data_IF_540750073371
#
_entry.id   IF_540750073371
#
_cell.length_a   1.000
_cell.length_b   1.000
_cell.length_c   1.000
_cell.angle_alpha   90.00
_cell.angle_beta   90.00
_cell.angle_gamma   90.00
#
_symmetry.space_group_name_H-M   'P 1'
#
loop_
_entity.id
_entity.type
_entity.pdbx_description
1 polymer ?
#
# COMPACT_ATOMS: atom_id res chain seq x y z
N UNK A 1 16.08 -2.60 8.94
CA UNK A 1 16.54 -2.38 7.64
C UNK A 1 16.07 -3.92 7.19
N UNK A 2 15.06 -3.76 6.33
CA UNK A 2 15.47 -5.24 5.66
C UNK A 2 16.16 -5.01 4.18
N UNK A 3 16.68 -6.47 3.92
CA UNK A 3 17.44 -6.49 2.75
C UNK A 3 16.90 -6.91 1.75
N UNK A 4 15.58 -7.66 2.07
CA UNK A 4 14.36 -8.12 1.19
C UNK A 4 13.65 -7.31 1.30
N UNK A 5 11.82 -8.06 1.63
CA UNK A 5 10.84 -7.79 1.70
C UNK A 5 10.41 -7.76 3.06
N UNK A 6 9.29 -6.67 3.19
CA UNK A 6 8.54 -6.68 4.54
C UNK A 6 7.87 -7.10 4.90
N UNK A 7 6.74 -7.29 4.37
CA UNK A 7 5.94 -8.46 4.04
C UNK A 7 6.05 -9.32 2.98
N UNK A 8 5.81 -10.53 3.22
CA UNK A 8 5.98 -11.85 2.38
C UNK A 8 4.65 -12.51 2.43
N UNK A 9 3.45 -12.41 1.88
CA UNK A 9 2.42 -13.16 1.63
C UNK A 9 2.79 -14.31 0.40
N UNK A 10 2.32 -15.71 0.49
CA UNK A 10 2.43 -16.71 -0.58
C UNK A 10 1.04 -17.32 -0.43
N UNK A 11 -0.28 -16.97 -0.97
CA UNK A 11 -1.30 -17.18 -1.04
C UNK A 11 -1.89 -17.38 0.57
N UNK A 12 -1.98 -16.44 0.62
CA UNK A 12 -1.81 -15.84 2.61
C UNK A 12 -3.05 -15.15 2.63
N UNK A 13 -3.82 -14.83 3.85
CA UNK A 13 -4.59 -14.07 4.28
C UNK A 13 -4.08 -13.25 5.28
N UNK A 14 -3.96 -11.74 4.95
CA UNK A 14 -3.15 -11.00 6.05
C UNK A 14 -4.06 -9.83 5.34
N UNK A 15 -4.17 -9.11 7.36
CA UNK A 15 -4.95 -8.11 7.39
C UNK A 15 -4.24 -6.80 8.16
N UNK A 16 -3.44 -6.08 7.62
CA UNK A 16 -2.82 -4.91 8.16
C UNK A 16 -3.45 -3.58 8.31
N UNK A 17 -3.42 -3.24 9.94
CA UNK A 17 -3.79 -1.55 9.87
C UNK A 17 -2.77 -0.59 10.59
N UNK A 18 -3.00 0.73 10.23
CA UNK A 18 -1.71 1.77 11.35
C UNK A 18 -0.52 1.18 10.82
N UNK A 19 0.11 0.47 9.80
CA UNK A 19 1.47 -0.28 9.74
C UNK A 19 2.07 0.43 8.77
N UNK A 20 3.49 1.22 9.47
CA UNK A 20 4.53 1.82 8.16
C UNK A 20 5.46 0.23 7.99
N UNK A 21 6.00 0.56 6.62
CA UNK A 21 6.91 -0.90 6.11
C UNK A 21 7.65 0.30 5.12
N UNK A 22 8.94 0.57 5.15
CA UNK A 22 9.83 1.30 4.88
C UNK A 22 11.62 0.70 4.84
N UNK A 23 12.30 1.32 3.56
CA UNK A 23 13.75 0.57 3.38
C UNK A 23 13.95 -0.66 3.45
N UNK A 24 12.82 -1.33 2.15
CA UNK A 24 12.99 -2.86 2.11
C UNK A 24 14.13 -2.80 0.51
N UNK A 25 15.15 -3.46 0.50
CA UNK A 25 15.93 -3.97 -0.44
C UNK A 25 14.95 -4.17 -2.04
N UNK A 26 14.02 -4.94 -1.38
CA UNK A 26 12.91 -5.44 -2.34
C UNK A 26 11.60 -4.73 -2.46
N UNK A 27 10.67 -5.40 -2.27
CA UNK A 27 9.11 -5.17 -1.88
C UNK A 27 9.06 -4.84 -0.61
N UNK A 28 8.49 -3.61 -0.33
CA UNK A 28 7.80 -3.29 1.21
C UNK A 28 6.79 -4.88 1.60
N UNK A 29 5.92 -4.47 0.45
CA UNK A 29 4.69 -5.45 0.38
C UNK A 29 5.13 -6.80 -1.11
N UNK A 30 4.76 -7.79 -0.47
CA UNK A 30 4.63 -8.53 -2.15
C UNK A 30 3.43 -9.47 -1.64
N UNK A 31 2.39 -9.89 -2.55
CA UNK A 31 0.72 -10.47 -2.52
C UNK A 31 1.31 -11.23 -3.62
N UNK A 32 1.88 -11.99 -2.86
CA UNK A 32 2.28 -13.55 -4.32
C UNK A 32 1.87 -14.77 -3.89
N UNK A 33 1.69 -15.07 -5.42
CA UNK A 33 0.90 -16.31 -5.77
C UNK A 33 -0.39 -16.37 -5.31
N UNK A 34 -1.05 -15.66 -5.71
CA UNK A 34 -2.59 -14.89 -4.90
C UNK A 34 -2.63 -14.95 -3.61
N UNK A 35 -4.06 -15.05 -3.28
CA UNK A 35 -4.51 -14.53 -2.21
C UNK A 35 -5.28 -13.87 -1.70
N UNK A 36 -5.64 -13.03 -0.22
CA UNK A 36 -6.37 -12.29 0.12
C UNK A 36 -5.72 -11.42 1.06
N UNK A 37 -5.69 -9.91 0.79
CA UNK A 37 -5.31 -8.81 1.50
C UNK A 37 -5.45 -7.66 1.59
N UNK A 38 -5.66 -7.45 2.78
CA UNK A 38 -6.46 -6.02 3.09
C UNK A 38 -5.80 -4.88 3.72
N UNK A 39 -5.54 -4.12 3.20
CA UNK A 39 -4.73 -2.81 4.06
C UNK A 39 -5.19 -1.65 4.22
N UNK A 40 -5.34 -1.01 5.29
CA UNK A 40 -6.36 0.22 6.07
C UNK A 40 -5.38 1.16 6.81
N UNK A 41 -5.01 2.26 6.35
CA UNK A 41 -4.21 3.54 7.03
C UNK A 41 -2.72 3.18 7.23
N UNK A 42 -2.07 2.38 5.98
CA UNK A 42 -1.00 2.13 6.07
C UNK A 42 0.37 2.81 4.78
N UNK A 43 1.10 3.13 5.63
CA UNK A 43 2.02 3.49 4.48
C UNK A 43 3.36 2.97 4.52
N UNK A 44 3.10 2.76 2.94
CA UNK A 44 4.14 1.75 2.15
C UNK A 44 5.63 2.88 1.63
N UNK A 45 6.62 3.39 2.41
CA UNK A 45 7.06 4.55 1.76
C UNK A 45 8.51 3.77 1.63
N UNK A 46 9.05 2.99 0.45
CA UNK A 46 10.26 2.15 0.15
C UNK A 46 11.53 3.42 -0.12
N UNK A 47 11.72 4.12 0.62
CA UNK A 47 12.95 4.93 0.17
C UNK A 47 13.95 4.01 0.99
N UNK A 48 14.48 3.35 0.44
CA UNK A 48 15.54 2.35 -0.11
C UNK A 48 16.49 3.01 -0.75
N UNK A 49 18.38 3.52 0.40
CA UNK A 49 19.04 4.27 0.10
C UNK A 49 20.13 3.18 0.03
N UNK A 50 20.78 1.97 0.75
CA UNK A 50 21.83 1.03 0.41
C UNK A 50 22.33 0.99 -0.79
N UNK A 51 21.75 0.80 -1.59
CA UNK A 51 22.24 0.32 -2.91
C UNK A 51 20.81 0.42 -4.23
N UNK A 52 21.36 0.19 -5.17
CA UNK A 52 20.05 0.15 -6.11
C UNK A 52 18.65 -0.74 -5.99
N UNK A 53 17.83 -0.37 -5.93
CA UNK A 53 16.37 -1.57 -5.60
C UNK A 53 15.77 -1.38 -7.30
N UNK A 54 15.25 -2.23 -7.38
CA UNK A 54 14.86 -2.26 -9.32
C UNK A 54 13.66 -3.00 -8.65
N UNK A 55 12.69 -3.68 -7.84
CA UNK A 55 11.96 -3.63 -7.27
C UNK A 55 10.64 -2.75 -6.57
N UNK A 56 9.45 -2.55 -7.14
CA UNK A 56 8.36 -1.45 -6.60
C UNK A 56 7.98 -1.41 -5.39
N UNK A 57 7.56 -0.95 -4.36
CA UNK A 57 7.16 -0.67 -2.64
C UNK A 57 6.17 -2.69 -2.84
N UNK A 58 4.84 -2.40 -3.91
CA UNK A 58 4.25 -3.54 -4.04
C UNK A 58 4.20 -4.40 -4.81
N UNK A 59 4.09 -5.74 -4.77
CA UNK A 59 3.79 -6.79 -5.95
C UNK A 59 2.56 -7.10 -5.22
N UNK A 60 1.53 -7.24 -6.66
CA UNK A 60 0.51 -7.82 -6.75
C UNK A 60 0.67 -9.18 -7.89
N UNK A 61 0.64 -10.85 -7.61
CA UNK A 61 0.46 -11.51 -8.70
C UNK A 61 0.02 -12.86 -8.23
N UNK A 62 -0.57 -13.47 -9.31
CA UNK A 62 -0.97 -14.72 -9.22
C UNK A 62 -0.84 -15.70 -9.41
N UNK A 63 0.30 -16.07 -9.59
CA UNK A 63 1.52 -17.35 -10.35
C UNK A 63 2.70 -17.97 -9.74
N UNK A 64 3.02 -18.56 -9.36
CA UNK A 64 4.49 -19.39 -9.79
C UNK A 64 5.04 -19.76 -11.05
N UNK A 65 5.90 -20.20 -11.20
CA UNK A 65 6.45 -20.91 -12.08
C UNK A 65 7.02 -22.33 -11.25
N UNK A 66 6.98 -23.45 -11.85
CA UNK A 66 7.27 -24.63 -11.02
C UNK A 66 8.39 -25.16 -11.15
N UNK A 67 8.97 -26.31 -10.52
CA UNK A 67 10.29 -26.56 -10.79
C UNK A 67 10.11 -27.33 -12.39
N UNK A 68 9.60 -27.54 -12.84
CA UNK A 68 9.11 -28.01 -13.90
C UNK A 68 8.85 -27.35 -14.96
N UNK A 69 9.07 -26.44 -15.01
CA UNK A 69 9.21 -24.92 -16.06
C UNK A 69 7.33 -24.93 -16.41
N UNK A 70 6.59 -25.40 -15.43
CA UNK A 70 5.27 -25.06 -15.64
C UNK A 70 4.68 -24.43 -14.74
N UNK A 71 4.07 -22.68 -15.41
CA UNK A 71 3.34 -21.57 -14.71
C UNK A 71 1.97 -22.54 -13.90
N UNK A 72 1.95 -22.30 -12.10
CA UNK A 72 0.83 -22.70 -11.52
C UNK A 72 -0.32 -21.03 -11.29
N UNK A 73 -1.15 -20.88 -11.68
CA UNK A 73 -2.00 -20.03 -11.29
C UNK A 73 -3.17 -20.30 -10.09
N UNK A 74 -2.62 -18.99 -9.50
CA UNK A 74 -3.68 -18.92 -7.84
C UNK A 74 -4.43 -17.81 -7.84
N UNK A 75 -5.59 -18.15 -7.63
CA UNK A 75 -6.55 -16.84 -7.53
C UNK A 75 -6.04 -15.50 -6.59
N UNK A 76 -5.84 -14.43 -6.77
CA UNK A 76 -5.75 -13.35 -5.95
C UNK A 76 -7.31 -12.83 -5.89
N UNK A 77 -7.58 -14.00 -4.64
CA UNK A 77 -8.97 -13.28 -4.19
C UNK A 77 -9.42 -11.53 -3.66
N UNK A 78 -8.74 -11.00 -2.98
CA UNK A 78 -8.46 -9.52 -2.80
C UNK A 78 -7.28 -9.29 -2.48
N UNK A 79 -7.21 -7.77 -3.11
CA UNK A 79 -5.59 -7.11 -2.54
C UNK A 79 -6.30 -5.81 -2.80
N UNK A 80 -7.14 -5.38 -0.80
CA UNK A 80 -7.86 -4.38 -0.65
C UNK A 80 -6.69 -3.21 -0.33
N UNK A 81 -6.46 -2.06 -0.75
CA UNK A 81 -5.80 -1.03 0.08
C UNK A 81 -6.66 0.01 0.38
N UNK A 82 -6.73 0.62 1.21
CA UNK A 82 -7.94 1.44 1.94
C UNK A 82 -7.06 2.74 3.10
N UNK A 83 -7.18 3.76 2.43
CA UNK A 83 -6.44 4.95 3.02
C UNK A 83 -5.13 5.06 2.99
N UNK A 84 -4.40 4.16 1.76
CA UNK A 84 -2.86 3.93 2.17
C UNK A 84 -2.25 4.77 1.30
N UNK A 85 -0.91 5.23 1.69
CA UNK A 85 0.20 6.14 0.95
C UNK A 85 0.92 4.89 0.28
N UNK A 86 1.36 4.65 -1.07
CA UNK A 86 2.37 4.27 -1.60
C UNK A 86 3.31 4.74 -2.46
N UNK A 87 4.76 4.85 -2.04
CA UNK A 87 5.46 5.57 -2.25
C UNK A 87 6.72 5.17 -2.33
N UNK A 88 7.78 5.84 -3.26
CA UNK A 88 9.20 5.38 -2.94
C UNK A 88 10.23 6.13 -3.96
N UNK A 89 11.09 5.78 -3.94
CA UNK A 89 12.32 6.83 -4.68
C UNK A 89 12.57 6.15 -6.25
N UNK A 90 11.90 4.96 -6.62
CA UNK A 90 11.26 4.41 -8.27
C UNK A 90 10.35 4.96 -8.85
N UNK A 91 9.98 5.29 -9.94
CA UNK A 91 9.35 5.90 -10.67
C UNK A 91 7.69 5.70 -10.89
N UNK A 92 7.45 4.23 -10.42
CA UNK A 92 6.41 3.94 -9.67
C UNK A 92 6.62 2.50 -9.07
N UNK A 93 5.55 2.84 -7.75
CA UNK A 93 6.07 1.68 -6.83
C UNK A 93 4.51 0.56 -6.90
N UNK A 94 4.23 0.49 -7.63
CA UNK A 94 3.43 -1.00 -7.93
C UNK A 94 3.38 -1.55 -8.75
N UNK A 95 3.60 -3.31 -8.83
CA UNK A 95 4.07 -3.95 -9.91
C UNK A 95 2.71 -5.14 -9.61
N UNK A 96 2.21 -5.35 -11.22
CA UNK A 96 1.04 -5.74 -11.45
C UNK A 96 1.52 -7.09 -12.08
N UNK A 97 1.31 -8.30 -11.79
CA UNK A 97 1.60 -9.71 -12.31
C UNK A 97 0.69 -10.69 -12.47
N UNK A 98 -0.08 -10.68 -13.94
CA UNK A 98 -1.16 -11.36 -13.96
C UNK A 98 -1.11 -12.42 -14.59
N UNK A 99 -1.72 -13.74 -14.30
CA UNK A 99 -1.98 -15.04 -15.63
C UNK A 99 -3.46 -14.77 -15.68
N UNK A 100 -4.13 -14.57 -17.00
CA UNK A 100 -5.29 -14.63 -17.19
C UNK A 100 -6.44 -15.97 -16.82
N UNK A 101 -5.33 -17.05 -16.36
CA UNK A 101 -6.63 -18.37 -16.07
C UNK A 101 -7.23 -18.36 -14.42
N UNK A 102 -6.70 -17.18 -13.80
CA UNK A 102 -7.01 -16.81 -12.26
C UNK A 102 -7.89 -15.38 -12.14
N UNK A 103 -8.21 -15.62 -11.00
CA UNK A 103 -8.82 -14.42 -10.70
C UNK A 103 -7.90 -13.21 -10.19
N UNK A 104 -8.21 -11.88 -10.60
CA UNK A 104 -6.46 -10.77 -10.47
C UNK A 104 -7.85 -9.76 -9.62
N UNK A 105 -7.92 -10.30 -8.48
CA UNK A 105 -8.84 -8.70 -7.51
C UNK A 105 -8.18 -7.67 -6.96
N UNK A 106 -7.89 -6.41 -7.01
CA UNK A 106 -7.66 -5.19 -6.43
C UNK A 106 -8.77 -4.69 -6.08
N UNK A 107 -8.19 -3.26 -5.21
CA UNK A 107 -8.86 -2.40 -5.48
C UNK A 107 -7.85 -0.94 -4.48
N UNK A 108 -7.71 0.18 -4.86
CA UNK A 108 -6.89 1.53 -4.17
C UNK A 108 -8.30 2.25 -3.94
N UNK A 109 -8.55 2.25 -2.44
CA UNK A 109 -9.56 3.50 -2.25
C UNK A 109 -9.14 4.24 -1.37
N UNK A 110 -9.36 5.94 -1.47
CA UNK A 110 -8.50 6.85 -0.91
C UNK A 110 -7.10 6.60 -0.67
N UNK A 111 -6.52 6.19 -1.56
CA UNK A 111 -5.16 6.16 -1.77
C UNK A 111 -4.15 7.46 -2.53
N UNK A 112 -2.70 7.34 -1.79
CA UNK A 112 -1.76 8.18 -2.44
C UNK A 112 -1.11 7.14 -3.27
N UNK A 113 -0.65 7.11 -4.25
CA UNK A 113 0.09 6.23 -4.91
C UNK A 113 0.95 6.88 -5.99
N UNK A 114 2.12 6.14 -6.16
CA UNK A 114 2.87 6.23 -6.90
C UNK A 114 3.20 5.33 -8.43
N UNK A 115 1.97 5.42 -9.35
CA UNK A 115 1.66 4.56 -10.59
C UNK A 115 2.39 4.97 -11.87
N UNK A 116 2.95 3.66 -12.83
CA UNK A 116 3.07 4.60 -14.17
C UNK A 116 1.56 5.12 -14.62
N UNK A 117 2.41 6.41 -15.22
CA UNK A 117 1.47 7.21 -15.85
C UNK A 117 0.06 6.74 -16.70
N UNK A 118 0.88 4.64 -17.81
CA UNK A 118 0.29 4.43 -18.61
C UNK A 118 -1.00 3.46 -18.15
N UNK A 119 -0.76 3.85 -16.80
CA UNK A 119 -1.99 3.03 -16.13
C UNK A 119 -3.41 3.70 -16.49
N UNK A 120 -4.33 2.90 -16.96
CA UNK A 120 -5.75 3.58 -16.74
C UNK A 120 -6.50 3.39 -15.57
N UNK A 121 -6.52 4.55 -14.49
CA UNK A 121 -7.10 5.03 -13.31
C UNK A 121 -8.96 4.88 -13.49
N UNK A 122 -9.51 5.08 -14.64
CA UNK A 122 -11.01 5.39 -14.73
C UNK A 122 -11.18 4.18 -14.71
N UNK A 123 -11.62 3.32 -14.11
CA UNK A 123 -12.00 2.39 -13.58
C UNK A 123 -12.23 1.94 -12.28
N UNK A 124 -12.83 0.88 -11.72
CA UNK A 124 -13.65 0.20 -10.42
C UNK A 124 -12.32 -0.24 -9.81
N UNK A 125 -10.90 -0.30 -10.04
CA UNK A 125 -9.84 -0.78 -9.18
C UNK A 125 -9.61 0.36 -8.30
N UNK A 126 -9.89 1.62 -8.88
CA UNK A 126 -9.25 3.21 -8.30
C UNK A 126 -10.40 3.91 -8.22
N UNK A 127 -10.55 4.09 -6.44
CA UNK A 127 -11.41 5.02 -6.09
C UNK A 127 -10.99 6.48 -5.46
N UNK A 128 -10.77 7.66 -5.96
CA UNK A 128 -10.76 8.84 -4.87
C UNK A 128 -9.11 9.14 -4.49
N UNK A 129 -8.29 8.54 -5.67
CA UNK A 129 -6.97 8.13 -5.65
C UNK A 129 -6.08 9.15 -6.04
N UNK A 130 -5.06 9.84 -5.08
CA UNK A 130 -4.40 10.84 -5.50
C UNK A 130 -3.16 10.07 -6.58
N UNK A 131 -2.88 10.31 -7.55
CA UNK A 131 -1.82 9.65 -8.08
C UNK A 131 -0.49 10.91 -8.41
N UNK A 132 0.80 9.86 -8.20
CA UNK A 132 2.21 10.75 -8.56
C UNK A 132 2.03 12.14 -7.98
N UNK A 133 1.62 12.63 -6.66
CA UNK A 133 1.50 13.51 -5.98
C UNK A 133 2.48 13.11 -4.97
N UNK A 134 3.28 14.24 -4.41
CA UNK A 134 4.69 13.88 -3.32
C UNK A 134 3.69 13.81 -1.69
N UNK A 135 4.02 12.81 -1.02
CA UNK A 135 3.60 12.64 0.31
C UNK A 135 3.54 13.72 1.29
N UNK A 136 4.82 14.24 1.15
CA UNK A 136 5.61 15.78 1.70
C UNK A 136 5.03 15.46 3.42
N UNK A 137 6.12 14.39 3.48
CA UNK A 137 6.40 13.14 4.55
C UNK A 137 7.29 14.48 5.38
N UNK A 138 7.48 14.80 6.49
CA UNK A 138 8.36 15.47 7.56
C UNK A 138 9.45 15.41 7.23
N UNK A 139 10.56 13.84 6.99
CA UNK A 139 11.46 13.39 6.71
C UNK A 139 11.96 12.16 6.47
N UNK A 140 11.30 12.00 5.05
CA UNK A 140 11.74 10.32 4.76
C UNK A 140 13.13 9.85 4.56
N UNK A 141 14.24 10.51 4.79
CA UNK A 141 15.93 10.10 5.14
C UNK A 141 15.63 9.76 6.43
N UNK A 142 14.79 10.44 7.60
CA UNK A 142 14.97 10.08 8.64
C UNK A 142 13.87 8.76 9.04
N UNK A 143 13.28 8.14 8.20
CA UNK A 143 12.19 7.45 8.06
C UNK A 143 10.75 8.31 9.17
N UNK A 144 10.99 9.29 8.69
CA UNK A 144 9.88 10.41 9.52
C UNK A 144 8.57 10.46 8.61
N UNK A 145 7.58 9.87 8.93
CA UNK A 145 6.79 9.38 7.55
C UNK A 145 4.91 10.22 8.36
N UNK A 146 5.18 11.18 8.89
CA UNK A 146 4.05 12.18 9.40
C UNK A 146 4.31 13.08 8.51
N UNK A 147 2.72 13.44 8.04
CA UNK A 147 3.14 14.41 7.45
C UNK A 147 2.94 15.78 7.32
N UNK A 148 3.89 16.73 6.65
CA UNK A 148 3.66 17.87 6.92
C UNK A 148 2.40 18.63 6.56
N UNK A 149 2.03 20.12 6.79
CA UNK A 149 1.21 20.55 6.44
C UNK A 149 0.93 20.88 4.64
N UNK A 150 1.44 20.51 3.95
CA UNK A 150 1.56 20.67 2.46
C UNK A 150 0.88 19.28 2.02
N UNK A 151 1.36 18.58 2.69
CA UNK A 151 0.58 16.80 2.16
C UNK A 151 -0.75 16.97 1.51
N UNK A 152 -0.80 16.35 0.61
CA UNK A 152 -2.13 16.36 -0.32
C UNK A 152 -2.90 14.79 0.54
N UNK A 153 -1.98 14.80 1.32
CA UNK A 153 -3.23 13.13 1.96
C UNK A 153 -3.38 13.76 3.31
N UNK A 154 -3.81 14.65 3.69
CA UNK A 154 -4.38 15.37 4.70
C UNK A 154 -6.22 15.72 4.43
N UNK A 155 -6.76 14.86 4.95
CA UNK A 155 -7.98 15.19 4.66
C UNK A 155 -8.55 14.59 3.79
N UNK A 156 -7.68 13.49 3.35
CA UNK A 156 -8.28 12.87 1.75
C UNK A 156 -8.80 11.36 2.03
N UNK A 157 -8.32 11.08 3.22
CA UNK A 157 -9.27 9.36 3.36
C UNK A 157 -10.46 9.47 3.29
N UNK A 158 -11.23 7.83 3.35
CA UNK A 158 -12.67 7.70 3.68
C UNK A 158 -12.69 7.50 5.09
N UNK A 159 -14.00 8.08 5.09
CA UNK A 159 -14.68 7.70 6.98
C UNK A 159 -15.29 6.08 6.56
N UNK A 160 -15.39 5.49 5.67
CA UNK A 160 -16.33 4.22 5.50
C UNK A 160 -15.26 3.22 6.01
N UNK A 161 -13.82 3.52 6.15
CA UNK A 161 -13.47 2.44 6.97
C UNK A 161 -13.95 2.47 8.80
N UNK A 162 -14.71 2.95 9.32
CA UNK A 162 -15.37 2.87 10.30
C UNK A 162 -16.72 2.70 10.79
N UNK A 163 -17.23 2.50 9.85
CA UNK A 163 -18.28 2.28 9.82
C UNK A 163 -18.64 0.76 10.02
N UNK A 164 -19.46 0.16 11.04
CA UNK A 164 -19.85 -1.01 11.82
C UNK A 164 -19.19 -1.67 12.85
N UNK A 165 -18.82 -1.94 13.95
CA UNK A 165 -18.20 -2.46 14.76
C UNK A 165 -16.57 -2.83 14.71
N UNK A 166 -16.22 -2.03 13.78
CA UNK A 166 -14.42 -1.56 13.36
C UNK A 166 -14.15 -1.53 14.57
N UNK A 167 -13.00 -2.51 15.21
CA UNK A 167 -11.96 -2.03 16.13
C UNK A 167 -11.22 -0.68 16.49
N UNK A 168 -11.75 -0.42 17.54
CA UNK A 168 -11.08 0.70 18.33
C UNK A 168 -9.73 1.38 17.55
N UNK A 169 -9.35 0.17 17.26
CA UNK A 169 -7.59 0.78 16.66
C UNK A 169 -7.87 1.45 15.67
N UNK A 170 -8.53 1.32 14.37
CA UNK A 170 -8.93 2.08 13.38
C UNK A 170 -8.70 3.82 13.71
N UNK A 171 -9.88 4.27 14.86
CA UNK A 171 -10.29 5.50 15.45
C UNK A 171 -8.70 6.11 15.88
N UNK A 172 -7.51 5.54 15.63
CA UNK A 172 -6.40 6.09 16.67
C UNK A 172 -5.39 5.60 15.49
N UNK A 173 -4.76 6.45 14.83
CA UNK A 173 -2.86 6.58 13.93
C UNK A 173 -2.23 5.61 15.03
N UNK A 174 -0.94 5.28 14.33
CA UNK A 174 0.31 4.87 14.66
C UNK A 174 0.46 5.41 16.08
N UNK A 175 0.55 6.65 15.92
CA UNK A 175 1.28 7.06 17.14
C UNK A 175 -0.14 6.83 18.85
N UNK A 176 -1.22 6.54 18.01
CA UNK A 176 -1.75 6.46 19.09
C UNK A 176 -2.60 7.74 19.25
N UNK A 177 -2.98 8.77 18.52
CA UNK A 177 -3.47 9.72 18.15
C UNK A 177 -5.03 9.63 17.88
N UNK A 178 -5.88 10.46 17.95
CA UNK A 178 -7.12 10.63 17.05
C UNK A 178 -6.98 10.75 16.04
N UNK A 179 -8.21 9.79 15.06
CA UNK A 179 -8.26 10.13 14.11
C UNK A 179 -9.34 10.91 13.79
N UNK A 180 -9.77 11.91 12.92
CA UNK A 180 -10.62 13.02 12.40
C UNK A 180 -11.56 11.55 11.65
N UNK A 181 -12.89 11.07 12.67
CA UNK A 181 -13.70 9.75 12.16
C UNK A 181 -14.26 10.56 10.95
N UNK A 182 -14.74 11.73 10.42
CA UNK A 182 -15.20 12.00 9.53
C UNK A 182 -14.46 12.76 8.10
N UNK A 183 -13.66 12.86 8.50
CA UNK A 183 -12.20 13.30 7.11
C UNK A 183 -10.62 13.04 7.53
N UNK A 184 -10.51 11.76 7.67
CA UNK A 184 -9.33 10.99 8.14
C UNK A 184 -8.27 11.60 7.03
N UNK A 185 -7.26 11.27 7.62
CA UNK A 185 -5.93 11.13 6.52
C UNK A 185 -5.85 10.19 6.26
N UNK A 186 -4.88 9.93 4.78
CA UNK A 186 -4.42 9.00 4.35
C UNK A 186 -2.69 8.55 4.98
N UNK A 187 -2.82 7.03 5.04
CA UNK A 187 -1.67 6.53 5.94
C UNK A 187 -2.00 6.60 7.13
N UNK A 188 -0.81 6.37 7.77
CA UNK A 188 -0.69 5.59 9.16
C UNK A 188 -0.35 6.44 10.51
N UNK A 189 -0.29 7.68 9.89
CA UNK A 189 -0.66 8.69 11.12
C UNK A 189 -1.68 10.12 10.53
N UNK A 190 -1.84 10.32 11.52
CA UNK A 190 -3.06 11.74 11.74
C UNK A 190 -2.05 12.86 11.60
N UNK A 191 -2.37 13.79 10.84
CA UNK A 191 -1.78 15.41 10.84
C UNK A 191 -2.59 15.93 12.34
N UNK A 192 -1.48 16.73 13.04
CA UNK A 192 -2.59 17.65 13.65
C UNK A 192 -1.63 18.97 13.63
N UNK A 193 -2.20 20.26 13.66
CA UNK A 193 -2.18 21.44 13.72
C UNK A 193 -1.47 21.41 15.04
#
# INVERSE_FOLDING_TARGET
NMSAIGILGQGANISATNTVVSKCGQYAVACNIGGTYNFTHCTFANYWDYNHRNTPSILLNNYYEGSDGNIYVRNLEEANFTNCIIDGNLSTEVSFQEQELGDFNYSFDHCLIKLDPTIDTDNSHYQSVIINQLPEFVNNTESDFHLSEESPAIDAGTSDVFDNDVLDILKKDLDGLNRDLSIPDIGAFEFIE
#
